data_IF_588972666719
#
_entry.id   IF_588972666719
#
_cell.length_a   1.000
_cell.length_b   1.000
_cell.length_c   1.000
_cell.angle_alpha   90.00
_cell.angle_beta   90.00
_cell.angle_gamma   90.00
#
_symmetry.space_group_name_H-M   'P 1'
#
loop_
_entity.id
_entity.type
_entity.pdbx_description
1 polymer ?
#
# COMPACT_ATOMS: atom_id res chain seq x y z
N UNK A 1 -12.09 -9.35 -7.40
CA UNK A 1 -12.33 -10.97 -8.45
C UNK A 1 -13.14 -11.18 -7.88
N UNK A 2 -13.78 -11.90 -6.43
CA UNK A 2 -14.64 -12.59 -5.84
C UNK A 2 -16.30 -11.93 -5.74
N UNK A 3 -15.83 -10.62 -5.19
CA UNK A 3 -16.94 -9.45 -5.66
C UNK A 3 -18.04 -9.89 -7.36
N UNK A 4 -16.37 -9.72 -8.15
CA UNK A 4 -17.79 -9.74 -9.65
C UNK A 4 -18.24 -11.20 -10.09
N UNK A 5 -17.29 -12.25 -9.60
CA UNK A 5 -17.47 -14.03 -9.60
C UNK A 5 -19.15 -13.57 -8.52
N UNK A 6 -19.62 -13.41 -7.36
CA UNK A 6 -20.64 -13.29 -6.69
C UNK A 6 -21.86 -12.15 -7.29
N UNK A 7 -21.50 -11.29 -7.86
CA UNK A 7 -22.57 -10.67 -8.48
C UNK A 7 -22.78 -11.52 -9.46
N UNK A 8 -22.00 -12.22 -10.28
CA UNK A 8 -22.46 -12.90 -11.73
C UNK A 8 -23.30 -14.20 -11.22
N UNK A 9 -22.95 -14.71 -10.39
CA UNK A 9 -23.30 -16.10 -10.46
C UNK A 9 -24.91 -15.49 -9.41
N UNK A 10 -24.62 -14.59 -8.40
CA UNK A 10 -26.19 -13.76 -8.35
C UNK A 10 -27.29 -13.41 -9.32
N UNK A 11 -26.60 -13.10 -10.69
CA UNK A 11 -27.49 -12.68 -11.91
C UNK A 11 -28.29 -13.82 -12.11
N UNK A 12 -27.44 -15.20 -12.32
CA UNK A 12 -27.46 -16.59 -12.61
C UNK A 12 -28.80 -16.81 -11.64
N UNK A 13 -28.79 -17.16 -10.54
CA UNK A 13 -29.68 -17.43 -9.29
C UNK A 13 -29.88 -16.40 -8.36
N UNK A 14 -30.61 -16.40 -8.45
CA UNK A 14 -31.09 -15.23 -7.25
C UNK A 14 -31.43 -15.47 -6.11
N UNK A 15 -32.02 -17.07 -6.11
CA UNK A 15 -32.23 -17.41 -4.70
C UNK A 15 -31.20 -17.78 -4.03
N UNK A 16 -29.79 -17.53 -4.43
CA UNK A 16 -28.51 -17.85 -3.54
C UNK A 16 -28.15 -16.30 -3.14
N UNK A 17 -29.30 -15.86 -2.10
CA UNK A 17 -29.02 -14.74 -0.77
C UNK A 17 -28.30 -14.60 -0.42
N UNK A 18 -27.37 -15.26 0.08
CA UNK A 18 -25.99 -15.31 1.04
C UNK A 18 -24.45 -14.63 0.00
N UNK A 19 -25.28 -14.85 -1.21
CA UNK A 19 -24.16 -14.20 -2.26
C UNK A 19 -23.76 -12.07 -2.02
N UNK A 20 -24.99 -11.92 -1.27
CA UNK A 20 -25.56 -10.80 -1.36
C UNK A 20 -23.77 -9.90 -0.34
N UNK A 21 -23.84 -10.89 0.53
CA UNK A 21 -22.65 -10.48 1.54
C UNK A 21 -21.22 -9.85 1.01
N UNK A 22 -21.03 -10.70 -0.39
CA UNK A 22 -20.01 -10.10 -0.66
C UNK A 22 -20.16 -8.09 -1.55
N UNK A 23 -21.63 -7.56 -1.58
CA UNK A 23 -21.58 -6.24 -1.60
C UNK A 23 -21.30 -5.47 -0.73
N UNK A 24 -21.24 -6.03 0.37
CA UNK A 24 -20.75 -4.97 1.62
C UNK A 24 -19.34 -4.63 1.79
N UNK A 25 -18.91 -3.45 2.07
CA UNK A 25 -17.46 -2.92 1.68
C UNK A 25 -16.78 -3.79 2.87
N UNK A 26 -17.40 -3.88 4.45
CA UNK A 26 -17.12 -4.50 5.51
C UNK A 26 -17.15 -5.47 5.53
N UNK A 27 -17.59 -6.52 5.17
CA UNK A 27 -17.45 -7.50 5.10
C UNK A 27 -16.00 -8.63 4.39
N UNK A 28 -16.03 -7.39 3.03
CA UNK A 28 -14.82 -7.90 2.20
C UNK A 28 -13.64 -7.29 2.63
N UNK A 29 -13.72 -6.17 3.76
CA UNK A 29 -12.55 -5.63 4.24
C UNK A 29 -12.25 -6.70 5.60
N UNK A 30 -13.34 -7.02 6.28
CA UNK A 30 -12.68 -8.52 7.38
C UNK A 30 -12.50 -9.71 6.68
N UNK A 31 -12.92 -9.97 5.49
CA UNK A 31 -12.29 -11.17 4.63
C UNK A 31 -10.90 -10.83 4.16
N UNK A 32 -11.02 -9.76 3.69
CA UNK A 32 -9.37 -9.63 3.25
C UNK A 32 -8.10 -9.02 4.46
N UNK A 33 -8.50 -9.11 5.36
CA UNK A 33 -7.64 -9.13 6.54
C UNK A 33 -7.63 -10.67 7.31
N UNK A 34 -8.45 -11.24 6.96
CA UNK A 34 -8.49 -12.90 7.39
C UNK A 34 -7.60 -13.71 6.15
N UNK A 35 -8.04 -13.44 4.64
CA UNK A 35 -7.00 -13.98 3.95
C UNK A 35 -5.65 -13.51 4.00
N UNK A 36 -5.33 -12.21 4.11
CA UNK A 36 -3.92 -11.69 4.00
C UNK A 36 -3.32 -12.54 5.46
N UNK A 37 -3.68 -12.48 6.82
CA UNK A 37 -3.84 -13.30 7.55
C UNK A 37 -3.63 -14.89 7.82
N UNK A 38 -4.62 -15.23 6.98
CA UNK A 38 -4.15 -16.60 6.74
C UNK A 38 -2.68 -16.94 5.83
N UNK A 39 -2.82 -16.39 4.56
CA UNK A 39 -1.99 -16.72 3.65
C UNK A 39 -0.44 -16.39 4.31
N UNK A 40 -0.18 -15.16 5.49
CA UNK A 40 1.24 -15.11 5.76
C UNK A 40 1.43 -16.08 6.94
N UNK A 41 0.57 -16.68 7.61
CA UNK A 41 0.66 -17.66 8.98
C UNK A 41 1.13 -19.15 8.21
N UNK A 42 0.28 -19.36 7.13
CA UNK A 42 0.47 -20.74 6.36
C UNK A 42 1.61 -21.00 5.81
N UNK A 43 1.55 -19.80 4.37
CA UNK A 43 3.00 -19.89 3.88
C UNK A 43 4.40 -19.27 4.42
N UNK A 44 4.17 -18.20 5.91
CA UNK A 44 5.21 -17.97 6.23
C UNK A 44 6.69 -18.75 6.69
N UNK A 45 6.15 -19.93 7.66
CA UNK A 45 7.50 -21.30 7.78
C UNK A 45 7.83 -21.84 6.34
N UNK A 46 7.69 -22.25 5.25
CA UNK A 46 8.28 -22.07 4.21
C UNK A 46 8.84 -20.81 3.43
N UNK A 47 8.52 -19.52 2.95
CA UNK A 47 8.80 -18.46 3.30
C UNK A 47 10.31 -18.68 3.80
N UNK A 48 10.33 -18.12 5.27
CA UNK A 48 11.45 -18.27 6.34
C UNK A 48 12.31 -19.01 5.63
N UNK A 49 12.05 -20.68 6.00
CA UNK A 49 12.86 -22.00 5.42
C UNK A 49 13.77 -21.68 4.27
N UNK A 50 12.66 -20.62 3.40
CA UNK A 50 13.33 -20.70 1.57
C UNK A 50 14.43 -19.64 1.59
N UNK A 51 14.21 -18.57 2.49
CA UNK A 51 14.83 -17.06 2.75
C UNK A 51 16.01 -17.35 3.75
N UNK A 52 16.19 -18.31 4.48
CA UNK A 52 17.23 -18.92 5.43
C UNK A 52 18.38 -19.73 4.81
N UNK A 53 17.82 -20.66 3.84
CA UNK A 53 18.55 -21.04 2.56
C UNK A 53 19.51 -20.06 1.46
N UNK A 54 18.66 -19.24 1.37
CA UNK A 54 19.66 -18.07 0.64
C UNK A 54 20.60 -17.69 1.24
N UNK A 55 20.47 -17.01 2.72
CA UNK A 55 21.51 -16.44 3.71
C UNK A 55 22.68 -17.14 4.10
N UNK A 56 22.93 -18.12 3.51
CA UNK A 56 24.15 -19.03 3.57
C UNK A 56 25.38 -18.30 2.61
N UNK A 57 25.72 -17.06 3.18
CA UNK A 57 27.26 -16.54 2.55
C UNK A 57 26.78 -14.82 3.11
N UNK A 58 25.71 -14.39 3.80
CA UNK A 58 26.06 -12.71 4.10
C UNK A 58 27.30 -12.47 4.70
N UNK A 59 28.33 -11.33 4.43
CA UNK A 59 29.52 -10.68 4.74
C UNK A 59 28.69 -9.93 6.04
N UNK A 60 29.35 -10.06 7.54
CA UNK A 60 28.82 -9.09 8.51
C UNK A 60 29.39 -7.90 8.07
N UNK A 61 28.61 -6.74 8.41
CA UNK A 61 28.70 -5.60 8.45
C UNK A 61 29.94 -5.16 9.83
N UNK A 62 30.87 -4.43 9.63
CA UNK A 62 31.76 -4.70 10.68
C UNK A 62 31.80 -3.11 11.89
N UNK A 63 30.72 -2.86 10.83
CA UNK A 63 30.41 -0.86 11.57
C UNK A 63 28.75 -0.97 12.14
N UNK A 64 28.51 -1.39 13.25
CA UNK A 64 27.22 -1.24 13.84
C UNK A 64 27.11 -1.60 15.42
N UNK A 65 26.01 -0.82 15.83
CA UNK A 65 26.10 -1.00 17.41
C UNK A 65 25.88 -2.52 18.03
N UNK A 66 26.68 -3.11 19.18
CA UNK A 66 26.85 -3.81 19.44
C UNK A 66 25.20 -5.12 19.69
N UNK A 67 24.27 -4.48 20.02
CA UNK A 67 23.08 -5.18 20.12
C UNK A 67 22.88 -5.97 18.37
N UNK A 68 23.49 -5.25 17.33
CA UNK A 68 23.22 -5.94 16.02
C UNK A 68 24.07 -7.12 15.85
N UNK A 69 25.27 -7.30 16.67
CA UNK A 69 26.03 -8.54 16.84
C UNK A 69 25.30 -9.71 16.64
N UNK A 70 24.42 -9.81 17.82
CA UNK A 70 23.87 -10.57 18.16
C UNK A 70 22.96 -11.50 17.79
N UNK A 71 22.41 -10.91 16.46
CA UNK A 71 21.24 -11.63 15.52
C UNK A 71 21.81 -12.07 14.29
N UNK A 72 23.44 -12.47 14.70
CA UNK A 72 23.51 -13.39 13.41
C UNK A 72 22.96 -14.61 12.79
N UNK A 73 21.78 -14.75 12.38
CA UNK A 73 21.52 -15.90 11.97
C UNK A 73 19.46 -15.24 11.30
N UNK A 74 19.14 -14.41 11.53
CA UNK A 74 17.73 -14.41 11.12
C UNK A 74 17.66 -13.93 9.58
N UNK A 75 17.05 -14.61 8.64
CA UNK A 75 16.99 -13.99 7.56
C UNK A 75 16.32 -12.52 6.80
N UNK A 76 16.89 -12.41 5.76
CA UNK A 76 15.91 -10.78 5.41
C UNK A 76 15.38 -10.98 4.68
N UNK A 77 14.43 -9.73 3.67
CA UNK A 77 13.63 -10.07 2.69
C UNK A 77 12.12 -10.99 3.06
N UNK A 78 11.65 -10.64 4.61
CA UNK A 78 10.37 -10.57 5.19
C UNK A 78 9.40 -10.48 4.27
N UNK A 79 9.71 -9.34 4.04
CA UNK A 79 8.69 -7.89 3.18
C UNK A 79 8.22 -8.74 2.06
N UNK A 80 8.43 -9.80 1.69
CA UNK A 80 8.07 -10.37 0.66
C UNK A 80 6.49 -11.09 0.71
N UNK A 81 6.79 -11.92 2.14
CA UNK A 81 5.19 -12.35 2.79
C UNK A 81 4.32 -11.53 2.88
N UNK A 82 4.62 -10.27 3.15
CA UNK A 82 3.78 -9.12 3.38
C UNK A 82 3.02 -8.64 1.83
N UNK A 83 3.95 -8.87 0.81
CA UNK A 83 3.41 -8.44 -0.16
C UNK A 83 2.76 -9.21 -0.92
N UNK A 84 2.93 -10.16 -0.66
CA UNK A 84 2.09 -11.62 -1.26
C UNK A 84 0.63 -11.93 -0.73
N UNK A 85 0.71 -11.91 0.58
CA UNK A 85 -0.46 -11.64 1.45
C UNK A 85 -1.28 -10.43 1.01
N UNK A 86 -0.93 -9.01 1.02
CA UNK A 86 -1.20 -7.69 0.44
C UNK A 86 -2.09 -7.92 -0.81
N UNK A 87 -1.15 -8.59 -1.84
CA UNK A 87 -1.52 -8.35 -2.92
C UNK A 87 -2.91 -9.44 -3.43
N UNK A 88 -2.21 -10.66 -3.02
CA UNK A 88 -3.68 -11.93 -3.24
C UNK A 88 -4.84 -11.38 -2.64
N UNK A 89 -4.94 -11.08 -1.79
CA UNK A 89 -5.89 -11.12 -0.84
C UNK A 89 -6.38 -9.11 -1.03
N UNK A 90 -5.97 -8.36 -1.49
CA UNK A 90 -6.64 -7.28 -2.10
C UNK A 90 -7.37 -7.61 -3.19
N UNK A 91 -6.74 -8.49 -4.41
CA UNK A 91 -7.00 -8.71 -5.87
C UNK A 91 -8.32 -9.66 -5.72
N UNK A 92 -8.19 -10.86 -4.42
CA UNK A 92 -9.80 -11.29 -4.48
C UNK A 92 -10.23 -10.82 -4.01
N UNK A 93 -10.43 -9.66 -2.85
CA UNK A 93 -11.55 -9.05 -2.63
C UNK A 93 -12.25 -7.89 -2.86
N UNK A 94 -11.29 -6.64 -3.85
CA UNK A 94 -11.31 -5.55 -3.91
C UNK A 94 -12.35 -6.26 -5.17
N UNK A 95 -12.86 -4.67 -5.88
CA UNK A 95 -13.73 -4.18 -7.00
C UNK A 95 -12.87 -3.93 -8.00
N UNK A 96 -12.35 -4.30 -8.92
CA UNK A 96 -11.71 -4.14 -9.74
C UNK A 96 -11.92 -3.07 -10.85
N UNK A 97 -13.33 -2.52 -10.88
CA UNK A 97 -13.27 -1.21 -11.35
C UNK A 97 -12.63 0.49 -11.03
N UNK A 98 -12.38 -0.32 -9.26
CA UNK A 98 -11.69 1.12 -8.43
C UNK A 98 -10.49 1.63 -8.84
N UNK A 99 -10.27 2.35 -9.25
CA UNK A 99 -9.17 3.23 -9.32
C UNK A 99 -8.32 3.32 -8.55
N UNK A 100 -8.40 3.61 -7.34
CA UNK A 100 -7.34 4.34 -6.29
C UNK A 100 -6.89 2.74 -5.75
N UNK A 101 -7.53 1.92 -6.04
CA UNK A 101 -7.04 0.61 -4.95
C UNK A 101 -5.74 -0.12 -5.92
N UNK A 102 -6.23 0.10 -7.58
CA UNK A 102 -4.97 0.35 -7.86
C UNK A 102 -3.64 0.90 -8.61
N UNK A 103 -3.70 1.93 -8.08
CA UNK A 103 -2.73 3.06 -8.06
C UNK A 103 -2.03 2.58 -6.63
N UNK A 104 -2.56 2.85 -5.42
CA UNK A 104 -1.92 1.75 -4.21
C UNK A 104 -1.53 0.62 -4.23
N UNK A 105 -2.19 -0.23 -5.05
CA UNK A 105 -1.41 -1.87 -5.21
C UNK A 105 0.41 -1.54 -6.49
N UNK A 106 -0.20 -0.28 -7.35
CA UNK A 106 1.36 0.49 -7.92
C UNK A 106 2.57 0.32 -7.51
N UNK A 107 1.93 1.43 -6.60
CA UNK A 107 3.24 2.26 -5.31
C UNK A 107 3.49 1.06 -4.52
N UNK A 108 2.52 0.20 -3.70
CA UNK A 108 3.07 -0.68 -2.72
C UNK A 108 3.98 -2.10 -3.33
N UNK A 109 3.67 -2.52 -4.56
CA UNK A 109 4.50 -3.32 -5.02
C UNK A 109 5.37 -2.87 -5.63
N UNK A 110 5.37 -1.61 -6.25
CA UNK A 110 6.78 -1.02 -7.42
C UNK A 110 7.86 -0.65 -5.97
N UNK A 111 7.11 -0.33 -4.96
CA UNK A 111 8.00 0.23 -3.87
C UNK A 111 9.12 -0.82 -3.40
N UNK A 112 7.70 -2.22 -3.26
CA UNK A 112 8.74 -3.54 -2.68
C UNK A 112 9.57 -4.14 -3.65
N UNK A 113 9.12 -3.91 -4.97
CA UNK A 113 10.17 -4.36 -5.98
C UNK A 113 11.12 -3.69 -6.21
N UNK A 114 11.54 -2.33 -5.78
CA UNK A 114 12.45 -1.56 -5.71
C UNK A 114 13.77 -2.17 -4.57
N UNK A 115 12.83 -2.23 -3.23
CA UNK A 115 13.05 -2.83 -1.76
C UNK A 115 13.74 -3.95 -2.15
N UNK A 116 13.03 -5.25 -2.90
CA UNK A 116 13.48 -6.41 -2.68
C UNK A 116 14.64 -6.46 -4.16
N UNK A 117 14.86 -5.70 -4.98
CA UNK A 117 16.01 -6.10 -5.63
C UNK A 117 17.36 -5.10 -4.82
N UNK A 118 16.97 -4.18 -4.12
CA UNK A 118 18.44 -3.62 -3.36
C UNK A 118 18.46 -5.05 -2.40
N UNK A 119 17.78 -5.51 -1.82
CA UNK A 119 18.16 -6.69 -0.66
C UNK A 119 18.62 -8.00 -1.80
N UNK A 120 18.29 -7.93 -2.53
CA UNK A 120 18.76 -8.89 -3.11
C UNK A 120 20.08 -9.04 -3.92
N UNK A 121 20.27 -7.59 -4.36
CA UNK A 121 21.96 -7.32 -4.84
C UNK A 121 22.61 -7.35 -3.56
N UNK A 122 22.36 -7.14 -2.05
CA UNK A 122 22.99 -7.31 -0.92
C UNK A 122 23.21 -8.48 -0.85
N UNK A 123 22.69 -9.54 -1.09
CA UNK A 123 22.67 -11.14 -0.61
C UNK A 123 23.32 -11.86 -1.87
N UNK A 124 23.24 -11.55 -3.04
CA UNK A 124 23.85 -12.01 -4.19
C UNK A 124 25.49 -11.29 -4.78
N UNK A 125 25.48 -10.38 -4.64
CA UNK A 125 26.78 -9.61 -4.82
C UNK A 125 27.59 -9.47 -3.61
N UNK A 126 27.09 -9.78 -2.25
CA UNK A 126 28.33 -10.17 -1.51
C UNK A 126 28.41 -8.71 -0.74
N UNK A 127 27.73 -7.48 -1.04
CA UNK A 127 27.92 -6.33 -1.07
C UNK A 127 27.21 -5.65 -0.27
N UNK A 128 28.07 -5.17 1.05
CA UNK A 128 26.78 -4.52 2.26
C UNK A 128 25.83 -3.10 1.79
N UNK A 129 26.86 -2.51 0.85
CA UNK A 129 26.09 -0.70 0.18
C UNK A 129 24.78 -1.63 -0.57
N UNK A 130 24.77 -2.78 -0.86
CA UNK A 130 23.67 -3.10 -1.80
C UNK A 130 23.09 -1.57 -3.52
N UNK A 131 21.73 -1.20 -3.59
CA UNK A 131 21.69 -0.39 -4.97
C UNK A 131 22.12 0.84 -4.34
N UNK A 132 23.04 1.55 -5.12
CA UNK A 132 23.56 3.05 -4.96
C UNK A 132 22.22 3.75 -4.78
N UNK A 133 22.33 4.92 -3.61
CA UNK A 133 21.30 5.74 -3.18
C UNK A 133 20.27 6.28 -4.44
N UNK A 134 21.12 7.05 -5.58
CA UNK A 134 20.22 7.70 -6.75
C UNK A 134 19.56 6.53 -7.96
N UNK A 135 20.12 5.43 -7.35
CA UNK A 135 19.31 4.19 -8.55
C UNK A 135 17.80 4.49 -7.59
N UNK A 136 18.06 3.66 -6.51
CA UNK A 136 16.56 3.54 -5.70
C UNK A 136 15.93 4.85 -5.47
N UNK A 137 16.44 5.93 -5.28
CA UNK A 137 15.49 7.41 -5.38
C UNK A 137 14.99 7.39 -6.70
N UNK A 138 15.80 7.02 -7.81
CA UNK A 138 15.26 7.14 -9.48
C UNK A 138 14.22 6.43 -9.59
N UNK A 139 13.91 5.34 -9.32
CA UNK A 139 12.99 4.13 -9.43
C UNK A 139 12.01 4.53 -8.37
N UNK A 140 12.17 4.68 -7.19
CA UNK A 140 10.92 5.21 -6.21
C UNK A 140 10.50 6.91 -6.99
N UNK A 141 11.00 7.37 -7.36
CA UNK A 141 10.59 8.98 -7.82
C UNK A 141 9.71 8.60 -9.31
N UNK A 142 10.16 7.62 -10.01
CA UNK A 142 9.81 7.67 -11.11
C UNK A 142 8.10 7.23 -10.67
N UNK A 143 8.20 5.72 -9.81
CA UNK A 143 6.60 5.51 -9.82
C UNK A 143 5.72 6.52 -8.85
N UNK A 144 6.20 7.06 -7.73
CA UNK A 144 5.67 8.36 -7.51
C UNK A 144 5.24 9.21 -7.62
N UNK A 145 5.91 9.86 -9.08
CA UNK A 145 5.27 10.62 -10.14
C UNK A 145 4.27 10.30 -10.82
N UNK A 146 4.59 9.08 -11.64
CA UNK A 146 3.08 8.29 -12.17
C UNK A 146 2.03 8.54 -11.27
N UNK A 147 2.33 7.64 -10.06
CA UNK A 147 0.98 7.33 -9.15
C UNK A 147 0.62 8.88 -8.86
N UNK A 148 1.56 10.01 -8.56
CA UNK A 148 0.93 11.55 -7.69
C UNK A 148 -0.11 11.93 -9.25
N UNK A 149 0.42 12.25 -10.36
CA UNK A 149 0.20 12.51 -11.79
C UNK A 149 -1.45 11.68 -12.24
N UNK A 150 -1.37 10.19 -12.03
CA UNK A 150 -2.62 9.55 -11.95
C UNK A 150 -3.79 10.51 -11.07
N UNK A 151 -2.90 10.33 -9.48
CA UNK A 151 -4.25 10.95 -8.75
C UNK A 151 -5.12 12.07 -8.82
N UNK A 152 -4.16 12.77 -9.38
CA UNK A 152 -4.67 14.27 -9.63
C UNK A 152 -5.40 14.45 -10.70
N UNK A 153 -5.74 13.53 -11.29
CA UNK A 153 -7.02 13.10 -12.49
C UNK A 153 -8.00 12.13 -11.96
N UNK A 154 -7.44 11.20 -11.46
CA UNK A 154 -8.40 10.45 -10.56
C UNK A 154 -9.57 10.42 -9.55
N UNK A 155 -8.76 11.55 -8.78
CA UNK A 155 -9.69 12.17 -7.76
C UNK A 155 -11.11 13.00 -8.04
N UNK A 156 -11.12 13.60 -9.43
CA UNK A 156 -12.58 14.41 -10.14
C UNK A 156 -13.17 13.32 -10.78
N UNK A 157 -12.76 12.67 -11.37
CA UNK A 157 -13.68 11.51 -12.15
C UNK A 157 -13.63 9.77 -11.59
N UNK A 158 -14.76 9.49 -12.17
CA UNK A 158 -14.71 8.12 -12.03
C UNK A 158 -14.87 7.48 -12.86
N UNK A 159 -14.96 7.58 -13.57
CA UNK A 159 -13.95 6.41 -14.97
C UNK A 159 -13.00 6.77 -15.44
N UNK A 160 -12.21 5.30 -15.38
CA UNK A 160 -10.98 5.17 -16.22
C UNK A 160 -11.09 5.73 -17.34
N UNK A 161 -11.59 6.36 -18.50
CA UNK A 161 -11.96 7.03 -19.69
C UNK A 161 -12.05 8.06 -19.18
N UNK A 162 -12.77 8.94 -18.54
CA UNK A 162 -12.90 9.97 -17.92
C UNK A 162 -11.54 10.87 -17.58
N UNK A 163 -10.59 9.99 -16.38
CA UNK A 163 -9.41 10.50 -16.30
C UNK A 163 -8.45 10.89 -17.10
N UNK A 164 -8.33 9.37 -18.52
CA UNK A 164 -7.50 9.85 -19.38
C UNK A 164 -8.12 10.83 -20.58
N UNK A 165 -9.33 11.21 -20.18
CA UNK A 165 -9.95 12.66 -21.03
C UNK A 165 -9.60 13.70 -20.75
N UNK A 166 -9.09 13.69 -19.44
CA UNK A 166 -8.55 14.88 -18.42
C UNK A 166 -7.64 15.25 -18.53
N UNK A 167 -6.76 13.98 -18.72
CA UNK A 167 -4.76 13.88 -19.02
C UNK A 167 -4.58 14.55 -20.36
N UNK A 168 -5.59 14.14 -21.18
CA UNK A 168 -5.79 14.86 -22.78
C UNK A 168 -5.75 16.26 -22.74
N UNK A 169 -6.76 16.51 -22.03
CA UNK A 169 -7.41 17.91 -22.04
C UNK A 169 -6.45 18.95 -21.27
N UNK A 170 -6.03 18.54 -20.12
CA UNK A 170 -4.76 19.23 -19.20
C UNK A 170 -3.37 19.47 -20.32
N UNK A 171 -3.02 18.29 -21.02
CA UNK A 171 -2.37 18.56 -22.06
C UNK A 171 -2.33 19.35 -22.91
N UNK A 172 -3.29 19.28 -23.70
CA UNK A 172 -4.02 20.16 -24.83
C UNK A 172 -3.99 21.88 -24.60
N UNK A 173 -4.34 21.66 -23.14
CA UNK A 173 -4.44 23.22 -22.78
C UNK A 173 -3.34 23.71 -22.19
N UNK A 174 -1.97 23.20 -22.46
CA UNK A 174 -0.47 23.93 -22.48
C UNK A 174 -0.13 24.32 -20.93
N UNK A 175 -1.07 22.92 -20.33
CA UNK A 175 -0.72 22.34 -18.59
C UNK A 175 -1.13 23.62 -17.64
N UNK A 176 -2.31 23.88 -18.14
CA UNK A 176 -3.47 24.76 -17.25
C UNK A 176 -3.24 24.52 -15.58
N UNK A 177 -3.20 25.47 -15.17
CA UNK A 177 -2.74 24.82 -13.36
C UNK A 177 -3.77 24.85 -12.61
N UNK A 178 -5.68 25.05 -12.91
CA UNK A 178 -6.75 25.11 -12.66
C UNK A 178 -6.76 23.15 -12.64
N UNK A 179 -6.89 22.88 -11.17
CA UNK A 179 -7.60 21.74 -10.87
C UNK A 179 -8.68 21.53 -10.89
N UNK A 180 -9.31 20.32 -11.03
CA UNK A 180 -10.82 19.81 -10.74
C UNK A 180 -10.93 20.11 -9.39
N UNK A 181 -12.14 20.95 -9.31
CA UNK A 181 -12.81 21.97 -7.64
C UNK A 181 -12.51 20.71 -6.48
N UNK A 182 -11.80 19.41 -6.20
CA UNK A 182 -11.90 18.01 -5.40
C UNK A 182 -10.71 17.84 -5.05
N UNK A 183 -9.75 18.34 -5.37
CA UNK A 183 -8.08 18.32 -4.92
C UNK A 183 -7.50 19.12 -4.26
N UNK A 184 -8.53 20.20 -3.26
CA UNK A 184 -7.47 21.31 -2.21
C UNK A 184 -6.98 20.33 -1.26
N UNK A 185 -6.15 20.73 -0.67
CA UNK A 185 -5.57 20.58 0.56
C UNK A 185 -6.72 20.90 1.89
N UNK A 186 -7.03 19.93 2.85
CA UNK A 186 -7.68 20.31 4.00
C UNK A 186 -6.69 20.45 4.71
N UNK A 187 -7.11 21.96 5.47
CA UNK A 187 -6.57 22.29 6.87
C UNK A 187 -7.15 21.36 7.87
N UNK A 188 -6.18 20.10 8.69
CA UNK A 188 -6.93 19.72 9.94
C UNK A 188 -7.76 20.97 10.95
N UNK A 189 -8.63 20.27 11.76
CA UNK A 189 -9.37 21.50 12.35
C UNK A 189 -10.18 22.58 12.01
N UNK A 190 -10.05 22.41 10.56
CA UNK A 190 -10.93 23.77 9.76
C UNK A 190 -11.65 23.43 9.24
N UNK A 191 -12.97 22.97 9.14
CA UNK A 191 -13.65 22.65 7.73
C UNK A 191 -14.54 23.70 6.46
N UNK A 192 -13.85 24.29 6.54
CA UNK A 192 -13.98 25.19 5.58
C UNK A 192 -12.55 26.16 5.14
N UNK A 193 -11.70 25.88 5.71
CA UNK A 193 -10.43 26.34 5.31
C UNK A 193 -9.78 25.26 4.21
N UNK A 194 -9.69 25.11 3.36
CA UNK A 194 -9.00 24.64 1.76
C UNK A 194 -8.00 25.01 1.26
N UNK A 195 -6.66 24.81 0.90
CA UNK A 195 -6.02 25.34 0.55
C UNK A 195 -5.75 24.52 -1.18
N UNK A 196 -6.27 25.63 -2.10
CA UNK A 196 -5.82 24.94 -3.61
C UNK A 196 -4.53 24.84 -4.30
N UNK A 197 -4.10 23.58 -4.45
CA UNK A 197 -2.95 23.49 -4.86
C UNK A 197 -2.61 23.67 -6.21
N UNK A 198 -3.73 23.77 -7.19
CA UNK A 198 -3.59 23.20 -8.97
C UNK A 198 -3.19 21.57 -8.65
N UNK A 199 -2.78 21.87 -10.21
CA UNK A 199 -2.14 20.26 -10.60
C UNK A 199 -0.53 19.98 -10.10
N UNK A 200 0.12 21.00 -10.43
CA UNK A 200 1.67 20.73 -9.88
C UNK A 200 1.73 20.81 -8.90
N UNK A 201 1.12 21.46 -7.68
CA UNK A 201 1.40 21.52 -5.92
C UNK A 201 0.94 20.27 -5.47
N UNK A 202 -0.31 19.50 -6.40
CA UNK A 202 -0.68 18.76 -5.74
C UNK A 202 0.07 17.26 -5.83
N UNK A 203 0.51 17.16 -6.97
CA UNK A 203 1.60 16.31 -7.93
C UNK A 203 2.65 16.34 -7.05
N UNK A 204 3.83 17.37 -6.62
CA UNK A 204 4.52 17.74 -5.76
C UNK A 204 4.26 17.41 -4.17
N UNK A 205 3.22 17.38 -3.86
CA UNK A 205 3.11 17.02 -2.47
C UNK A 205 2.53 16.04 -2.53
N UNK A 206 1.96 14.91 -3.05
CA UNK A 206 1.59 13.45 -2.99
C UNK A 206 3.08 12.90 -3.65
N UNK A 207 3.99 13.64 -4.58
CA UNK A 207 5.44 12.90 -4.55
C UNK A 207 6.04 13.20 -3.36
N UNK A 208 6.38 14.32 -2.87
CA UNK A 208 6.76 14.13 -1.47
C UNK A 208 6.54 13.24 -0.12
N UNK A 209 5.06 12.96 -0.30
CA UNK A 209 5.01 12.21 0.78
C UNK A 209 4.76 10.66 0.26
N UNK A 210 4.63 10.47 -0.76
CA UNK A 210 4.85 8.99 -1.29
C UNK A 210 6.43 8.28 -0.98
N UNK A 211 7.69 9.60 -1.60
CA UNK A 211 8.64 8.90 -1.42
C UNK A 211 9.18 9.20 0.01
N UNK A 212 9.22 10.20 0.56
CA UNK A 212 9.39 10.84 2.00
C UNK A 212 8.72 9.20 3.02
N UNK A 213 7.42 9.13 2.88
CA UNK A 213 7.23 8.42 3.89
C UNK A 213 8.08 6.99 3.54
N UNK A 214 8.14 6.23 2.25
CA UNK A 214 8.67 5.36 1.84
C UNK A 214 10.17 5.43 2.63
N UNK A 215 10.70 6.35 2.65
CA UNK A 215 12.29 6.31 3.03
C UNK A 215 11.91 6.56 5.20
N UNK A 216 10.96 7.09 5.38
CA UNK A 216 10.93 7.19 7.05
C UNK A 216 10.40 5.86 7.46
N UNK A 217 9.92 5.09 6.84
CA UNK A 217 9.37 3.68 7.20
C UNK A 217 10.93 2.80 7.02
N UNK A 218 11.48 2.63 6.00
CA UNK A 218 13.01 2.14 6.08
C UNK A 218 14.07 2.39 7.03
N UNK A 219 14.08 3.60 7.48
CA UNK A 219 14.36 4.28 9.18
C UNK A 219 13.87 4.02 10.26
N UNK A 220 12.64 3.31 9.88
CA UNK A 220 12.12 2.83 11.21
C UNK A 220 11.79 1.37 11.44
N UNK A 221 12.52 1.01 10.64
CA UNK A 221 13.10 -0.56 10.37
C UNK A 221 14.44 -1.43 11.29
N UNK A 222 14.74 -0.74 12.46
CA UNK A 222 15.97 -1.19 12.98
C UNK A 222 15.67 -2.12 14.19
N UNK A 223 14.68 -2.11 14.67
CA UNK A 223 14.14 -3.43 15.75
C UNK A 223 13.02 -4.09 15.05
N UNK A 224 13.07 -5.03 16.19
CA UNK A 224 12.07 -6.50 15.69
C UNK A 224 10.82 -5.83 16.60
N UNK A 225 10.05 -5.87 15.24
CA UNK A 225 8.19 -5.27 14.89
C UNK A 225 8.21 -3.70 15.09
N UNK A 226 9.84 -3.17 15.22
CA UNK A 226 9.07 -1.60 15.55
C UNK A 226 8.24 -1.03 14.12
N UNK A 227 8.74 -1.42 12.92
CA UNK A 227 7.92 -0.63 12.11
C UNK A 227 6.51 -1.15 11.56
N UNK A 228 6.98 -2.43 11.23
CA UNK A 228 5.08 -3.28 10.90
C UNK A 228 3.84 -2.97 11.96
N UNK A 229 3.98 -2.94 13.56
CA UNK A 229 3.18 -2.37 14.42
C UNK A 229 2.72 -1.03 13.93
N UNK A 230 3.39 -0.27 13.87
CA UNK A 230 2.72 1.44 13.35
C UNK A 230 2.22 1.20 11.84
N UNK A 231 2.77 0.49 11.02
CA UNK A 231 2.57 0.24 9.69
C UNK A 231 0.59 0.27 9.33
N UNK A 232 0.23 -1.17 10.59
CA UNK A 232 -0.55 -1.60 11.01
C UNK A 232 -1.22 -0.38 11.10
N UNK A 233 -1.75 0.23 12.11
CA UNK A 233 -2.23 1.17 12.92
C UNK A 233 -2.57 2.32 11.92
N UNK A 234 -1.73 3.02 11.53
CA UNK A 234 -1.74 4.25 10.26
C UNK A 234 -2.53 3.48 9.47
N UNK A 235 -2.29 2.40 8.98
CA UNK A 235 -2.67 1.54 7.85
C UNK A 235 -4.43 1.52 7.66
N UNK A 236 -4.34 1.06 9.13
CA UNK A 236 -5.92 0.88 10.09
C UNK A 236 -6.94 2.29 9.69
N UNK A 237 -6.27 2.71 10.63
CA UNK A 237 -6.77 4.42 10.69
C UNK A 237 -7.15 5.06 9.17
N UNK A 238 -5.69 5.33 8.39
CA UNK A 238 -6.50 5.66 7.22
C UNK A 238 -7.66 5.05 6.11
N UNK A 239 -7.70 3.34 6.27
CA UNK A 239 -8.73 2.50 5.95
C UNK A 239 -10.20 3.26 6.25
N UNK A 240 -10.22 3.71 7.73
CA UNK A 240 -11.34 4.07 8.30
C UNK A 240 -11.80 5.66 7.90
N UNK A 241 -10.82 6.23 7.61
CA UNK A 241 -10.82 7.33 6.94
C UNK A 241 -11.59 7.76 5.36
N UNK A 242 -10.99 6.47 4.58
CA UNK A 242 -11.26 5.91 3.54
C UNK A 242 -12.78 5.42 3.03
N UNK A 243 -13.34 4.82 4.15
CA UNK A 243 -14.76 4.28 4.56
C UNK A 243 -15.45 5.33 4.37
N UNK A 244 -15.54 6.42 5.47
CA UNK A 244 -15.88 7.58 6.23
C UNK A 244 -16.40 8.11 4.52
N UNK A 245 -15.21 9.00 3.84
CA UNK A 245 -15.16 9.47 2.98
C UNK A 245 -15.32 8.79 1.67
N UNK A 246 -15.26 7.52 1.55
CA UNK A 246 -16.06 7.14 0.52
C UNK A 246 -17.50 6.45 0.83
N UNK A 247 -18.51 7.17 1.52
CA UNK A 247 -19.77 7.04 2.07
C UNK A 247 -20.56 8.42 1.92
N UNK A 248 -21.47 8.72 0.60
CA UNK A 248 -22.18 9.65 0.81
C UNK A 248 -22.79 10.25 2.51
N UNK A 249 -23.38 9.34 2.96
CA UNK A 249 -23.76 9.28 4.29
C UNK A 249 -22.90 10.00 5.59
N UNK A 250 -22.20 9.31 6.00
CA UNK A 250 -20.92 9.58 6.93
C UNK A 250 -20.19 10.83 6.32
N UNK A 251 -19.96 11.04 4.86
CA UNK A 251 -19.21 12.15 4.17
C UNK A 251 -20.36 13.67 4.71
N UNK A 252 -20.80 13.36 4.75
CA UNK A 252 -22.23 14.51 4.79
C UNK A 252 -22.03 14.86 6.52
N UNK A 253 -22.00 13.93 6.94
CA UNK A 253 -22.73 13.98 9.04
C UNK A 253 -21.60 14.60 8.92
N UNK A 254 -20.50 13.83 8.84
CA UNK A 254 -19.17 14.31 9.47
C UNK A 254 -18.56 15.83 8.89
N UNK A 255 -19.26 16.54 7.68
CA UNK A 255 -18.91 17.73 7.06
C UNK A 255 -17.13 16.89 6.43
N UNK A 256 -17.18 15.71 5.83
CA UNK A 256 -15.93 15.38 5.01
C UNK A 256 -15.58 15.79 3.27
N UNK A 257 -15.43 15.88 2.27
CA UNK A 257 -14.99 15.35 1.14
C UNK A 257 -15.77 13.89 1.36
N UNK A 258 -16.75 13.93 -0.24
CA UNK A 258 -17.18 12.94 -0.25
C UNK A 258 -15.93 12.51 -1.98
N UNK A 259 -15.56 10.92 -1.54
CA UNK A 259 -14.58 10.59 -2.89
C UNK A 259 -15.22 9.42 -3.05
N UNK A 260 -16.21 9.24 -4.25
CA UNK A 260 -16.80 7.82 -4.69
C UNK A 260 -15.83 7.04 -5.35
N UNK A 261 -16.24 6.41 -4.84
CA UNK A 261 -15.32 4.53 -4.49
C UNK A 261 -14.21 4.58 -3.70
N UNK A 262 -13.97 5.78 -2.92
CA UNK A 262 -12.59 5.72 -2.03
C UNK A 262 -12.56 4.41 -0.89
N UNK A 263 -13.87 4.13 -0.75
CA UNK A 263 -14.55 3.40 0.31
C UNK A 263 -13.49 2.09 0.23
N UNK A 264 -13.89 1.20 -1.18
CA UNK A 264 -12.59 0.54 -1.30
C UNK A 264 -10.89 0.36 -1.56
N UNK A 265 -10.32 1.25 -0.53
CA UNK A 265 -9.28 1.46 0.36
C UNK A 265 -9.39 0.68 1.87
N UNK A 266 -10.05 0.71 2.08
CA UNK A 266 -10.46 -0.26 3.35
C UNK A 266 -9.92 -1.58 3.17
N UNK A 267 -10.61 -2.39 2.27
CA UNK A 267 -10.17 -3.60 1.55
C UNK A 267 -8.59 -3.67 1.51
N UNK A 268 -7.55 -2.86 0.53
CA UNK A 268 -6.35 -2.61 0.96
C UNK A 268 -5.42 -2.60 2.27
N UNK A 269 -6.57 -1.89 3.15
CA UNK A 269 -5.75 -1.41 4.34
C UNK A 269 -5.99 -3.24 5.32
N UNK A 270 -7.05 -3.59 5.34
CA UNK A 270 -7.41 -4.68 5.94
C UNK A 270 -6.48 -5.69 5.31
N UNK A 271 -6.67 -5.73 4.77
CA UNK A 271 -5.33 -6.41 4.07
C UNK A 271 -4.07 -6.52 4.22
N UNK A 272 -3.57 -5.27 4.19
CA UNK A 272 -2.20 -4.72 4.79
C UNK A 272 -2.01 -5.03 6.19
N UNK A 273 -3.57 -4.72 7.19
CA UNK A 273 -3.03 -5.21 8.64
C UNK A 273 -3.14 -6.76 8.66
N UNK A 274 -4.01 -7.54 8.07
CA UNK A 274 -3.97 -9.37 8.44
C UNK A 274 -3.04 -9.58 7.96
N UNK A 275 -1.99 -9.16 7.02
CA UNK A 275 -0.73 -9.47 6.68
C UNK A 275 0.26 -8.97 7.53
N UNK A 276 0.35 -7.80 8.07
CA UNK A 276 1.10 -7.39 9.13
C UNK A 276 1.51 -7.87 10.38
N UNK A 277 0.09 -8.30 10.36
CA UNK A 277 0.02 -9.46 11.95
C UNK A 277 0.11 -10.49 11.62
N UNK A 278 0.39 -11.05 10.47
CA UNK A 278 0.36 -12.47 10.06
C UNK A 278 2.50 -12.33 10.10
N UNK A 279 3.02 -10.77 9.64
CA UNK A 279 4.45 -11.15 9.79
C UNK A 279 4.98 -10.54 10.98
N UNK A 280 4.35 -10.07 11.90
CA UNK A 280 4.68 -8.93 13.70
C UNK A 280 4.88 -11.22 13.96
N UNK A 281 3.89 -12.20 13.98
CA UNK A 281 4.00 -13.21 14.58
C UNK A 281 5.04 -13.91 14.04
N UNK A 282 6.38 -13.30 13.06
CA UNK A 282 7.26 -14.33 12.66
C UNK A 282 8.26 -12.89 13.31
N UNK A 283 8.17 -11.89 13.16
CA UNK A 283 9.17 -11.01 13.43
C UNK A 283 9.29 -10.51 14.79
N UNK A 284 8.62 -10.74 16.31
CA UNK A 284 8.42 -10.46 17.24
C UNK A 284 9.29 -10.73 17.60
N UNK A 285 10.05 -10.13 19.08
CA UNK A 285 11.17 -10.55 19.52
C UNK A 285 10.95 -12.18 20.43
N UNK A 286 12.41 -12.95 20.08
CA UNK A 286 13.03 -12.59 19.19
C UNK A 286 12.43 -13.31 17.54
N UNK A 287 13.06 -12.21 16.84
CA UNK A 287 12.67 -12.53 15.45
C UNK A 287 13.63 -13.34 14.74
N UNK A 288 12.28 -13.59 14.03
CA UNK A 288 12.60 -15.32 12.72
C UNK A 288 12.61 -14.87 11.34
N UNK A 289 12.08 -13.45 11.42
CA UNK A 289 12.60 -12.99 10.18
C UNK A 289 12.79 -11.28 9.77
N UNK A 290 13.50 -10.38 9.15
CA UNK A 290 13.59 -9.04 9.12
C UNK A 290 12.87 -8.95 7.82
N UNK A 291 12.22 -7.84 8.14
CA UNK A 291 11.03 -7.24 6.77
C UNK A 291 12.36 -7.21 5.07
N UNK A 292 13.46 -6.60 5.93
CA UNK A 292 14.03 -5.51 4.55
C UNK A 292 13.66 -4.46 3.76
N UNK A 293 14.26 -4.13 2.96
CA UNK A 293 13.90 -2.46 2.27
C UNK A 293 12.44 -2.77 1.28
#
# INVERSE_FOLDING_TARGET
>A
MLLSLAQWLQGLYPDLGFLRLFNYITFRAVMAAMTALLIGLAFGPWVIRSLTAMKIGQPIRAYGVQQHLAKSGTPTMGGVLILIGIGVSTLLWFDWSNRFVWVVMLVTMGFGAVGWVDDWRKVVDKNPEGMRSREKFFWQSLIGLVAALYLAFSVSETSFLGVVQLFIRWVSSGFSTELPPKADLLIPFFKTISMPLGVWGFVALAYFVMVGTSNAVNFTDGLDGLAIMPVVMVGSALGLFAYLTGSSVFARYLLLPYIPGAGELLIFCAAMAGAGLAFLWFNAHPAQVFMGD
#
